data_IF_818518189930
#
_entry.id   IF_818518189930
#
_cell.length_a   1.000
_cell.length_b   1.000
_cell.length_c   1.000
_cell.angle_alpha   90.00
_cell.angle_beta   90.00
_cell.angle_gamma   90.00
#
_symmetry.space_group_name_H-M   'P 1'
#
loop_
_entity.id
_entity.type
_entity.pdbx_description
1 polymer ?
#
# COMPACT_ATOMS: atom_id res chain seq x y z
N UNK A 1 19.74 -3.36 7.81
CA UNK A 1 18.54 -2.37 7.40
C UNK A 1 17.22 -2.78 7.28
N UNK A 2 16.19 -2.35 8.27
CA UNK A 2 15.37 -2.39 8.25
C UNK A 2 14.07 -2.09 6.99
N UNK A 3 13.67 -3.12 6.53
CA UNK A 3 12.81 -2.28 5.60
C UNK A 3 11.05 -2.42 6.36
N UNK A 4 10.39 -1.29 6.84
CA UNK A 4 9.42 -0.76 7.20
C UNK A 4 8.16 -0.85 6.44
N UNK A 5 8.28 -0.47 4.97
CA UNK A 5 7.05 -1.18 4.30
C UNK A 5 7.17 -2.37 3.88
N UNK A 6 8.44 -3.51 3.68
CA UNK A 6 7.93 -4.61 3.61
C UNK A 6 7.26 -5.62 4.54
N UNK A 7 7.50 -4.87 5.56
CA UNK A 7 6.99 -5.67 7.13
C UNK A 7 5.54 -5.34 6.90
N UNK A 8 5.26 -3.97 6.59
CA UNK A 8 3.85 -3.33 6.34
C UNK A 8 2.90 -4.59 5.33
N UNK A 9 3.69 -5.18 4.33
CA UNK A 9 3.08 -5.57 3.22
C UNK A 9 3.00 -7.08 3.49
N UNK A 10 3.84 -7.41 4.02
CA UNK A 10 3.91 -9.09 4.86
C UNK A 10 2.87 -9.49 6.00
N UNK A 11 2.56 -8.03 6.87
CA UNK A 11 1.92 -8.31 7.87
C UNK A 11 0.37 -8.52 7.35
N UNK A 12 -0.47 -8.02 5.97
CA UNK A 12 -0.86 -7.50 5.26
C UNK A 12 -1.63 -8.98 4.66
N UNK A 13 -0.40 -8.98 3.99
CA UNK A 13 -0.26 -10.31 3.11
C UNK A 13 -0.68 -11.78 4.40
N UNK A 14 0.21 -11.75 5.51
CA UNK A 14 -0.80 -13.12 6.19
C UNK A 14 -1.74 -12.65 6.91
N UNK A 15 -2.32 -11.45 7.22
CA UNK A 15 -3.65 -11.43 7.41
C UNK A 15 -4.70 -11.95 6.85
N UNK A 16 -4.43 -11.72 4.94
CA UNK A 16 -5.47 -12.18 4.24
C UNK A 16 -5.35 -13.73 4.25
N UNK A 17 -4.23 -14.38 4.01
CA UNK A 17 -4.08 -15.69 3.81
C UNK A 17 -4.34 -16.03 5.24
N UNK A 18 -4.57 -15.70 6.33
CA UNK A 18 -5.43 -16.17 7.67
C UNK A 18 -7.11 -15.77 7.69
N UNK A 19 -7.21 -15.32 6.88
CA UNK A 19 -8.79 -14.89 6.51
C UNK A 19 -8.99 -13.38 7.55
N UNK A 20 -8.70 -13.02 8.30
CA UNK A 20 -8.61 -11.94 9.58
C UNK A 20 -9.31 -11.20 8.56
N UNK A 21 -10.41 -10.73 9.45
CA UNK A 21 -10.88 -9.34 9.17
C UNK A 21 -10.34 -7.97 9.36
N UNK A 22 -9.41 -7.81 10.60
CA UNK A 22 -9.27 -6.80 10.82
C UNK A 22 -7.53 -6.92 11.32
N UNK A 23 -6.47 -6.38 10.84
CA UNK A 23 -4.93 -6.43 11.07
C UNK A 23 -4.37 -5.07 11.56
N UNK A 24 -4.01 -4.81 12.63
CA UNK A 24 -2.91 -3.92 13.22
C UNK A 24 -1.51 -3.94 12.77
N UNK A 25 -0.74 -2.68 12.43
CA UNK A 25 0.69 -2.45 12.06
C UNK A 25 0.65 -1.26 12.80
N UNK A 26 2.66 -1.08 13.09
CA UNK A 26 2.72 -0.15 13.66
C UNK A 26 2.87 1.20 12.63
N UNK A 27 2.08 2.36 13.37
CA UNK A 27 2.31 3.40 12.51
C UNK A 27 3.41 4.25 11.75
N UNK A 28 3.15 4.72 10.40
CA UNK A 28 4.16 5.85 10.57
C UNK A 28 3.96 6.81 9.62
N UNK A 29 4.38 8.22 9.01
CA UNK A 29 3.24 8.98 8.20
C UNK A 29 3.49 8.02 6.80
N UNK A 30 4.42 7.67 5.97
CA UNK A 30 4.09 6.36 4.60
C UNK A 30 3.19 5.88 5.30
N UNK A 31 3.02 5.32 6.40
CA UNK A 31 1.95 3.51 5.73
C UNK A 31 0.83 4.39 5.85
N UNK A 32 0.40 5.19 6.89
CA UNK A 32 -0.68 5.96 7.02
C UNK A 32 -1.07 6.89 5.28
N UNK A 33 -0.06 7.13 4.96
CA UNK A 33 -0.22 6.99 3.53
C UNK A 33 -0.79 6.39 2.52
N UNK A 34 0.05 5.31 2.78
CA UNK A 34 -0.26 4.14 1.84
C UNK A 34 -1.63 2.81 2.06
N UNK A 35 -1.98 3.41 3.14
CA UNK A 35 -3.25 2.81 4.29
C UNK A 35 -4.48 4.04 3.57
N UNK A 36 -4.41 5.29 3.03
CA UNK A 36 -4.99 5.82 2.50
C UNK A 36 -5.74 5.39 1.40
N UNK A 37 -4.61 5.49 0.30
CA UNK A 37 -4.56 4.86 -0.93
C UNK A 37 -5.53 3.74 -1.03
N UNK A 38 -5.29 2.40 -0.20
CA UNK A 38 -5.85 1.39 -0.84
C UNK A 38 -7.10 1.58 -0.44
N UNK A 39 -7.54 2.39 0.67
CA UNK A 39 -9.00 2.96 0.77
C UNK A 39 -9.42 3.52 0.19
N UNK A 40 -9.00 4.51 -0.59
CA UNK A 40 -9.28 5.22 -2.21
C UNK A 40 -9.61 4.39 -2.73
N UNK A 41 -8.60 3.35 -3.05
CA UNK A 41 -8.79 2.17 -4.71
C UNK A 41 -9.69 1.62 -4.28
N UNK A 42 -10.29 1.32 -3.35
CA UNK A 42 -11.30 0.00 -2.97
C UNK A 42 -10.46 -1.11 -2.91
N UNK A 43 -9.50 -0.92 -2.16
CA UNK A 43 -8.45 -2.18 -1.66
C UNK A 43 -9.13 -2.74 -0.28
N UNK A 44 -9.28 -1.77 1.08
CA UNK A 44 -9.69 -2.01 1.96
C UNK A 44 -10.62 -1.80 2.41
N UNK A 45 -11.79 -1.67 2.91
CA UNK A 45 -12.97 -1.81 3.53
C UNK A 45 -12.80 -0.32 4.30
N UNK A 46 -11.97 -0.31 5.02
CA UNK A 46 -11.68 1.07 6.77
C UNK A 46 -10.58 0.88 7.45
N UNK A 47 -9.98 1.90 7.83
CA UNK A 47 -8.94 2.20 8.42
C UNK A 47 -9.18 2.93 9.37
N UNK A 48 -8.18 2.92 10.47
CA UNK A 48 -8.52 3.91 12.19
C UNK A 48 -7.08 4.03 12.11
N UNK A 49 -6.38 5.29 12.89
CA UNK A 49 -5.10 5.53 13.33
C UNK A 49 -5.71 5.49 15.18
N UNK A 50 -4.95 4.70 15.74
CA UNK A 50 -4.76 4.44 17.21
C UNK A 50 -3.95 5.12 17.66
N UNK A 51 -4.21 5.76 18.62
CA UNK A 51 -2.90 6.51 19.80
C UNK A 51 -3.08 5.55 20.79
N UNK A 52 -1.82 5.21 21.11
CA UNK A 52 -1.83 4.20 22.37
C UNK A 52 -0.57 4.10 23.02
N UNK A 53 -0.47 3.32 23.60
CA UNK A 53 0.90 3.62 24.84
C UNK A 53 2.15 3.56 23.99
N UNK A 54 1.77 2.88 22.44
CA UNK A 54 3.46 3.12 21.45
C UNK A 54 3.61 4.30 21.03
N UNK A 55 4.52 5.29 20.78
CA UNK A 55 4.46 6.83 20.75
C UNK A 55 3.97 7.30 19.45
N UNK A 56 3.99 6.13 18.61
CA UNK A 56 3.62 5.61 16.89
C UNK A 56 2.42 5.74 16.61
N UNK A 57 1.84 5.26 17.76
CA UNK A 57 0.70 4.83 17.18
C UNK A 57 0.31 3.27 16.38
N UNK A 58 -0.62 2.86 16.15
CA UNK A 58 -0.94 2.13 15.36
C UNK A 58 -2.58 1.47 14.25
N UNK A 59 -2.23 1.37 12.87
CA UNK A 59 -2.91 1.77 12.54
C UNK A 59 -3.72 0.17 12.57
N UNK A 60 -4.93 0.59 12.12
CA UNK A 60 -5.95 -0.77 12.14
C UNK A 60 -6.70 -1.11 11.05
N UNK A 61 -6.60 -1.65 10.10
CA UNK A 61 -7.28 -2.07 8.95
C UNK A 61 -8.19 -3.52 8.58
N UNK A 62 -9.33 -2.77 8.56
CA UNK A 62 -10.37 -3.43 7.83
C UNK A 62 -10.35 -4.39 6.49
N UNK A 63 -10.00 -5.39 6.97
CA UNK A 63 -9.73 -6.25 5.53
C UNK A 63 -10.97 -6.07 4.11
N UNK A 64 -11.19 -6.12 2.81
CA UNK A 64 -12.29 -6.42 2.41
C UNK A 64 -12.28 -7.91 1.92
N UNK A 65 -13.36 -8.50 2.05
CA UNK A 65 -13.72 -9.69 1.54
C UNK A 65 -15.06 -9.70 1.00
N UNK A 66 -14.96 -10.61 -0.47
CA UNK A 66 -16.48 -10.24 -1.52
C UNK A 66 -16.75 -11.51 -0.67
N UNK A 67 -18.55 -11.06 -0.81
CA UNK A 67 -19.27 -11.26 0.70
C UNK A 67 -20.03 -12.58 0.00
N UNK A 68 -19.98 -13.15 -1.10
CA UNK A 68 -20.41 -14.54 -1.97
C UNK A 68 -19.28 -15.42 -1.64
N UNK A 69 -17.89 -14.71 -2.40
CA UNK A 69 -17.36 -16.14 -2.28
C UNK A 69 -15.76 -16.09 -1.30
N UNK A 70 -16.05 -14.89 -0.34
CA UNK A 70 -15.13 -14.30 0.27
C UNK A 70 -13.63 -14.24 0.06
N UNK A 71 -13.40 -14.20 -0.85
CA UNK A 71 -12.00 -13.77 -1.99
C UNK A 71 -11.76 -12.01 -1.29
N UNK A 72 -10.46 -12.30 -0.53
CA UNK A 72 -10.22 -10.83 -0.33
C UNK A 72 -10.00 -9.87 -1.59
N UNK A 73 -10.41 -8.72 -1.53
CA UNK A 73 -10.07 -7.47 -2.96
C UNK A 73 -8.60 -7.44 -3.06
N UNK A 74 -7.56 -7.73 -2.19
CA UNK A 74 -6.54 -7.81 -2.45
C UNK A 74 -5.70 -8.89 -2.89
N UNK A 75 -5.42 -9.00 -4.29
CA UNK A 75 -4.77 -10.39 -5.06
C UNK A 75 -3.40 -10.48 -4.61
N UNK A 76 -2.79 -9.54 -4.51
CA UNK A 76 -1.42 -9.41 -4.99
C UNK A 76 -0.72 -8.12 -3.76
N UNK A 77 0.60 -8.38 -3.37
CA UNK A 77 1.45 -6.82 -2.78
C UNK A 77 2.67 -7.47 -2.87
N UNK A 78 3.41 -6.75 -4.12
CA UNK A 78 4.75 -6.95 -4.56
C UNK A 78 5.23 -5.52 -3.73
N UNK A 79 6.36 -5.67 -3.30
CA UNK A 79 7.50 -4.94 -2.58
C UNK A 79 8.59 -4.25 -4.17
N UNK A 80 8.73 -2.94 -4.59
CA UNK A 80 9.53 -3.07 -6.10
C UNK A 80 10.83 -2.36 -5.35
N UNK A 81 10.57 -0.68 -4.62
CA UNK A 81 11.96 -0.72 -4.27
C UNK A 81 12.18 -1.01 -2.71
N UNK A 82 13.17 -1.29 -2.49
CA UNK A 82 14.06 -1.77 -1.45
C UNK A 82 15.56 -1.02 -0.43
N UNK A 83 15.46 -1.38 0.34
CA UNK A 83 17.01 -0.31 0.56
C UNK A 83 18.02 -0.26 0.38
N UNK A 84 18.09 -1.37 0.10
CA UNK A 84 19.32 -2.37 -1.14
C UNK A 84 19.02 -1.76 -2.60
N UNK A 85 18.13 -1.28 -2.91
CA UNK A 85 18.25 -1.17 -4.71
C UNK A 85 17.08 -0.20 -4.39
N UNK A 86 16.88 0.96 -4.73
CA UNK A 86 16.06 1.68 -4.47
C UNK A 86 15.32 1.97 -6.28
N UNK A 87 13.74 1.97 -6.62
CA UNK A 87 13.56 1.64 -7.82
C UNK A 87 13.14 2.89 -8.08
N UNK A 88 13.20 3.70 -9.39
CA UNK A 88 12.93 5.43 -9.36
C UNK A 88 12.00 5.15 -10.35
N UNK A 89 11.30 6.04 -11.61
CA UNK A 89 10.86 6.09 -12.78
C UNK A 89 10.15 7.83 -12.75
N UNK A 90 10.35 7.87 -14.31
CA UNK A 90 9.94 9.43 -14.69
C UNK A 90 8.30 9.10 -14.58
N UNK A 91 7.59 10.01 -15.09
CA UNK A 91 6.10 10.10 -15.36
C UNK A 91 5.97 9.54 -16.56
N UNK A 92 6.89 9.91 -17.50
CA UNK A 92 6.73 9.37 -19.32
C UNK A 92 6.69 7.50 -18.83
N UNK A 93 7.63 6.65 -18.28
CA UNK A 93 7.89 5.78 -18.04
C UNK A 93 6.94 5.04 -16.46
N UNK A 94 6.02 5.22 -16.56
CA UNK A 94 5.09 4.95 -15.39
C UNK A 94 4.73 3.56 -15.60
N UNK A 95 5.21 2.81 -14.61
CA UNK A 95 4.21 1.21 -14.11
C UNK A 95 3.25 0.87 -15.00
N UNK A 96 2.51 -0.23 -15.30
CA UNK A 96 1.27 -0.85 -15.46
C UNK A 96 1.65 -1.56 -14.68
N UNK A 97 0.56 -1.98 -13.83
CA UNK A 97 0.02 -3.17 -13.25
C UNK A 97 -0.81 -3.72 -13.32
N UNK A 98 -0.98 -4.97 -14.19
CA UNK A 98 -1.81 -6.31 -14.27
C UNK A 98 -2.48 -5.26 -15.59
N UNK A 99 -2.03 -4.55 -16.71
CA UNK A 99 -2.60 -3.96 -17.61
C UNK A 99 -4.03 -2.70 -17.03
N UNK A 100 -3.52 -2.12 -16.32
CA UNK A 100 -4.32 -1.39 -15.35
C UNK A 100 -5.35 -1.49 -14.41
N UNK A 101 -5.62 -2.85 -14.22
CA UNK A 101 -5.64 -3.55 -13.17
C UNK A 101 -5.27 -3.48 -11.73
N UNK A 102 -4.12 -2.82 -11.86
CA UNK A 102 -3.53 -2.72 -10.42
C UNK A 102 -2.91 -1.19 -10.70
N UNK A 103 -2.47 -0.96 -9.73
CA UNK A 103 -1.75 0.29 -9.00
C UNK A 103 -0.28 0.06 -8.77
N UNK A 104 0.15 0.90 -9.02
CA UNK A 104 1.91 1.09 -8.04
C UNK A 104 1.61 2.09 -7.31
N UNK A 105 2.20 1.88 -6.51
CA UNK A 105 2.42 3.35 -4.88
C UNK A 105 3.43 3.77 -5.13
N UNK A 106 3.81 4.95 -5.33
CA UNK A 106 5.19 5.66 -5.45
C UNK A 106 5.24 6.99 -4.31
N UNK A 107 6.16 7.14 -4.05
CA UNK A 107 7.11 8.28 -3.75
C UNK A 107 7.09 9.94 -4.39
N UNK A 108 7.01 10.67 -4.16
CA UNK A 108 7.07 11.45 -5.45
C UNK A 108 7.51 12.87 -4.37
N UNK A 109 7.74 13.87 -5.21
CA UNK A 109 8.00 15.17 -4.30
C UNK A 109 7.05 16.10 -4.11
N UNK A 110 5.80 15.44 -4.77
CA UNK A 110 4.50 15.87 -3.92
C UNK A 110 3.49 15.02 -3.33
N UNK A 111 4.21 14.17 -3.11
CA UNK A 111 3.75 13.34 -1.89
C UNK A 111 3.58 11.88 -1.88
N UNK A 112 3.30 10.95 -1.31
CA UNK A 112 2.57 9.09 -2.16
C UNK A 112 1.40 8.88 -2.47
N UNK A 113 1.15 8.67 -3.62
CA UNK A 113 0.41 8.45 -4.50
C UNK A 113 0.01 7.35 -5.91
N UNK A 114 -0.50 7.27 -6.57
CA UNK A 114 -0.55 6.42 -7.21
C UNK A 114 -0.02 6.42 -8.50
N UNK A 115 0.34 5.57 -9.24
CA UNK A 115 1.16 5.69 -10.51
C UNK A 115 0.18 6.61 -11.19
N UNK A 116 -1.13 6.47 -11.72
CA UNK A 116 -2.02 6.98 -12.39
C UNK A 116 -2.17 8.26 -12.34
N UNK A 117 -2.35 8.80 -10.61
CA UNK A 117 -1.99 10.12 -10.40
C UNK A 117 -0.48 11.08 -10.21
N UNK A 118 0.24 9.89 -10.00
CA UNK A 118 1.67 10.95 -11.11
C UNK A 118 1.81 10.99 -11.98
N UNK A 119 1.05 10.01 -13.09
CA UNK A 119 1.31 10.28 -14.55
C UNK A 119 0.42 11.48 -15.14
N UNK A 120 -0.54 11.84 -13.97
CA UNK A 120 -1.50 12.72 -14.37
C UNK A 120 -0.69 14.37 -14.02
N UNK A 121 -0.07 14.21 -12.90
CA UNK A 121 0.74 15.58 -12.51
C UNK A 121 1.57 15.71 -12.87
N UNK A 122 2.29 14.76 -13.89
CA UNK A 122 3.55 14.52 -14.30
C UNK A 122 4.75 14.59 -13.56
N UNK A 123 5.01 14.21 -12.61
CA UNK A 123 5.75 14.01 -11.71
C UNK A 123 6.31 11.94 -11.21
N UNK A 124 7.75 12.01 -11.58
CA UNK A 124 7.85 10.63 -11.24
C UNK A 124 8.41 10.49 -9.87
N UNK A 125 8.75 9.35 -9.51
CA UNK A 125 9.52 9.42 -8.05
C UNK A 125 10.07 7.78 -7.91
N UNK A 126 9.97 7.47 -6.58
CA UNK A 126 10.12 6.18 -6.00
C UNK A 126 8.94 4.89 -5.67
N UNK A 127 9.17 4.16 -6.94
CA UNK A 127 8.43 2.76 -6.83
C UNK A 127 8.30 2.12 -5.90
N UNK A 128 7.37 2.58 -4.54
CA UNK A 128 7.33 1.64 -3.53
C UNK A 128 7.10 0.21 -3.59
N UNK A 129 5.80 0.15 -4.31
CA UNK A 129 4.90 -1.56 -4.06
C UNK A 129 3.95 -1.50 -5.44
N UNK A 130 3.73 -2.78 -5.91
CA UNK A 130 2.42 -3.31 -6.67
C UNK A 130 1.64 -3.22 -5.67
N UNK A 131 0.16 -3.16 -5.94
CA UNK A 131 -1.03 -3.72 -5.16
C UNK A 131 -1.82 -4.05 -6.60
N UNK A 132 -2.68 -5.77 -6.25
CA UNK A 132 -3.75 -6.07 -7.81
C UNK A 132 -4.81 -6.98 -6.73
#
# INVERSE_FOLDING_TARGET
MTDTIADYLTRLRNAIKANHRVVEVPASNLKKEITKILFEQGYILNYKFVEGENPQGTIKIALKYDPVDRVNAIKGLKRVSRPGLRQYTGYKDMPRVLNGLGIAILSTSRGVMTNMKAAELQVGGEVLCYVY
#
